data_IF_434892161430
#
_entry.id   IF_434892161430
#
_cell.length_a   1.000
_cell.length_b   1.000
_cell.length_c   1.000
_cell.angle_alpha   90.00
_cell.angle_beta   90.00
_cell.angle_gamma   90.00
#
_symmetry.space_group_name_H-M   'P 1'
#
loop_
_entity.id
_entity.type
_entity.pdbx_description
1 polymer ?
#
# COMPACT_ATOMS: atom_id res chain seq x y z
N UNK A 1 -3.37 11.12 6.47
CA UNK A 1 -2.42 10.22 7.11
C UNK A 1 -0.81 9.94 6.01
N UNK A 2 -1.21 9.32 5.25
CA UNK A 2 0.28 9.54 4.02
C UNK A 2 1.24 10.76 3.50
N UNK A 3 0.13 11.86 4.04
CA UNK A 3 0.67 13.19 4.14
C UNK A 3 1.84 13.67 5.07
N UNK A 4 0.77 13.28 6.27
CA UNK A 4 1.66 14.07 7.93
C UNK A 4 2.90 12.95 8.05
N UNK A 5 2.95 11.75 7.31
CA UNK A 5 4.01 10.93 7.56
C UNK A 5 5.43 11.07 6.68
N UNK A 6 5.06 11.65 5.53
CA UNK A 6 6.07 12.82 4.56
C UNK A 6 6.40 13.70 5.32
N UNK A 7 5.34 14.64 6.11
CA UNK A 7 5.52 15.86 6.29
C UNK A 7 6.79 16.20 7.55
N UNK A 8 6.46 14.98 8.44
CA UNK A 8 6.96 14.59 9.88
C UNK A 8 8.45 13.85 9.27
N UNK A 9 8.69 13.26 8.84
CA UNK A 9 9.63 12.43 8.19
C UNK A 9 11.17 13.29 7.88
N UNK A 10 12.13 13.23 8.04
CA UNK A 10 12.87 13.71 8.00
C UNK A 10 13.83 13.61 6.33
N UNK A 11 13.70 11.65 6.15
CA UNK A 11 13.82 11.48 5.27
C UNK A 11 13.81 10.10 4.58
N UNK A 12 13.17 9.13 5.52
CA UNK A 12 12.25 7.68 4.76
C UNK A 12 11.18 7.56 5.80
N UNK A 13 10.49 6.99 4.98
CA UNK A 13 8.76 6.47 5.31
C UNK A 13 8.80 5.25 5.42
N UNK A 14 9.26 4.51 6.60
CA UNK A 14 8.78 2.82 5.81
C UNK A 14 7.10 2.74 6.68
N UNK A 15 6.56 2.06 6.02
CA UNK A 15 5.05 1.34 6.24
C UNK A 15 4.82 0.66 5.98
N UNK A 16 3.65 -0.28 6.05
CA UNK A 16 3.16 -1.79 5.51
C UNK A 16 1.79 -1.19 5.58
N UNK A 17 1.32 -2.03 4.04
CA UNK A 17 -0.06 -1.76 3.37
C UNK A 17 -0.84 -3.43 3.34
N UNK A 18 -1.71 -3.26 3.11
CA UNK A 18 -2.44 -4.26 2.17
C UNK A 18 -2.67 -4.08 0.65
N UNK A 19 -1.95 -4.62 -0.36
CA UNK A 19 -2.32 -4.65 -2.12
C UNK A 19 -3.80 -4.92 -2.14
N UNK A 20 -3.89 -4.33 -3.25
CA UNK A 20 -5.60 -4.22 -3.92
C UNK A 20 -5.22 -5.54 -4.86
N UNK A 21 -4.19 -5.64 -5.07
CA UNK A 21 -4.24 -6.28 -6.27
C UNK A 21 -3.42 -8.36 -5.54
N UNK A 22 -3.02 -8.39 -4.18
CA UNK A 22 -2.71 -9.38 -3.87
C UNK A 22 -4.30 -10.18 -3.85
N UNK A 23 -3.98 -11.82 -4.10
CA UNK A 23 -4.55 -13.15 -4.49
C UNK A 23 -5.64 -13.27 -3.60
N UNK A 24 -5.43 -12.85 -1.89
CA UNK A 24 -6.72 -13.02 -1.41
C UNK A 24 -7.76 -12.15 -1.34
N UNK A 25 -6.95 -10.57 -1.64
CA UNK A 25 -7.77 -9.46 -1.97
C UNK A 25 -8.79 -9.75 -3.11
N UNK A 26 -7.98 -10.55 -4.31
CA UNK A 26 -8.77 -10.37 -5.57
C UNK A 26 -9.61 -11.65 -5.66
N UNK A 27 -9.41 -12.67 -4.79
CA UNK A 27 -10.11 -13.57 -4.48
C UNK A 27 -11.24 -13.11 -3.88
N UNK A 28 -11.56 -12.59 -2.52
CA UNK A 28 -12.41 -11.71 -1.96
C UNK A 28 -13.63 -11.31 -2.29
N UNK A 29 -12.46 -10.09 -3.39
CA UNK A 29 -13.44 -9.38 -4.44
C UNK A 29 -14.66 -10.75 -5.22
N UNK A 30 -14.08 -11.15 -5.72
CA UNK A 30 -14.63 -12.53 -6.47
C UNK A 30 -15.89 -13.19 -5.84
N UNK A 31 -15.61 -13.58 -4.40
CA UNK A 31 -17.06 -13.94 -3.58
C UNK A 31 -17.77 -13.20 -2.99
N UNK A 32 -17.13 -11.87 -3.15
CA UNK A 32 -18.08 -10.64 -2.31
C UNK A 32 -19.49 -10.54 -2.66
N UNK A 33 -19.89 -10.88 -3.68
CA UNK A 33 -20.92 -10.76 -4.64
C UNK A 33 -22.29 -12.00 -3.62
N UNK A 34 -21.27 -13.36 -3.55
CA UNK A 34 -21.57 -14.35 -3.02
C UNK A 34 -21.73 -14.42 -1.11
N UNK A 35 -20.80 -13.69 -0.15
CA UNK A 35 -20.52 -13.44 0.95
C UNK A 35 -20.84 -12.77 2.14
N UNK A 36 -21.42 -11.74 0.86
CA UNK A 36 -22.12 -10.23 1.93
C UNK A 36 -20.81 -9.81 2.57
N UNK A 37 -19.49 -9.82 2.89
CA UNK A 37 -18.31 -9.63 3.27
C UNK A 37 -18.02 -8.33 2.65
N UNK A 38 -17.46 -7.23 3.41
CA UNK A 38 -17.07 -5.82 2.52
C UNK A 38 -15.44 -6.03 2.52
N UNK A 39 -15.08 -5.65 0.95
CA UNK A 39 -14.04 -5.81 0.42
C UNK A 39 -13.38 -4.85 1.88
N UNK A 40 -11.80 -5.48 1.67
CA UNK A 40 -10.56 -4.96 2.41
C UNK A 40 -10.41 -3.69 2.06
N UNK A 41 -10.16 -3.00 3.37
CA UNK A 41 -9.39 -1.62 2.90
C UNK A 41 -8.18 -1.91 2.26
N UNK A 42 -7.57 -1.54 1.21
CA UNK A 42 -6.70 -1.99 0.72
C UNK A 42 -5.76 -0.73 -0.17
N UNK A 43 -4.93 -0.81 -0.44
CA UNK A 43 -4.00 0.35 -1.59
C UNK A 43 -3.52 0.20 -2.88
N UNK A 44 -3.75 0.55 -4.00
CA UNK A 44 -3.59 0.22 -5.10
C UNK A 44 -1.94 0.95 -4.87
N UNK A 45 -0.90 0.22 -5.35
CA UNK A 45 0.69 0.33 -5.40
C UNK A 45 1.45 2.08 -6.41
N UNK A 46 0.07 2.07 -7.61
CA UNK A 46 0.28 2.82 -8.55
C UNK A 46 -0.59 4.23 -7.73
N UNK A 47 -1.62 4.26 -6.89
CA UNK A 47 -2.19 5.47 -5.97
C UNK A 47 -1.09 5.70 -5.40
N UNK A 48 -0.14 4.72 -4.58
CA UNK A 48 0.92 4.97 -3.49
C UNK A 48 2.05 5.94 -4.14
N UNK A 49 2.48 5.20 -5.10
CA UNK A 49 3.30 5.46 -5.76
C UNK A 49 3.07 7.47 -6.46
N UNK A 50 1.79 7.40 -6.80
CA UNK A 50 1.74 8.72 -7.43
C UNK A 50 1.26 9.75 -6.79
N UNK A 51 0.40 9.00 -5.11
CA UNK A 51 0.00 10.06 -4.35
C UNK A 51 1.76 10.50 -3.50
N UNK A 52 2.66 9.78 -3.71
CA UNK A 52 3.93 10.35 -2.74
C UNK A 52 4.43 10.83 -3.73
N UNK A 53 4.79 11.07 -4.86
CA UNK A 53 5.21 11.60 -5.49
C UNK A 53 4.63 13.03 -5.85
N UNK A 54 3.43 13.07 -5.57
CA UNK A 54 2.66 14.95 -5.20
C UNK A 54 3.09 14.79 -3.88
N UNK A 55 3.51 14.85 -2.89
CA UNK A 55 3.77 15.01 -1.85
C UNK A 55 5.43 14.86 -1.21
N UNK A 56 6.05 15.34 -2.82
CA UNK A 56 7.80 15.29 -2.81
C UNK A 56 8.30 14.06 -1.97
N UNK A 57 7.78 12.79 -2.40
CA UNK A 57 8.36 11.62 -2.45
C UNK A 57 8.62 10.65 -3.20
N UNK A 58 9.59 9.80 -3.42
CA UNK A 58 9.78 8.37 -3.93
C UNK A 58 9.49 7.13 -3.59
N UNK A 59 8.52 6.51 -4.40
CA UNK A 59 8.37 5.03 -4.15
C UNK A 59 9.51 3.97 -4.26
N UNK A 60 10.79 3.77 -3.36
CA UNK A 60 11.73 2.79 -3.73
C UNK A 60 11.70 1.73 -3.47
N UNK A 61 10.58 0.63 -2.50
CA UNK A 61 10.41 -0.60 -2.47
C UNK A 61 9.15 -0.64 -1.81
N UNK A 62 8.94 -2.17 -2.57
CA UNK A 62 7.91 -2.92 -2.18
C UNK A 62 8.10 -4.00 -1.65
N UNK A 63 8.81 -4.61 -0.81
CA UNK A 63 8.27 -6.29 -0.54
C UNK A 63 7.33 -6.94 -0.17
N UNK A 64 7.29 -7.94 -0.46
CA UNK A 64 5.75 -8.56 0.16
C UNK A 64 6.64 -8.66 1.81
N UNK A 65 6.02 -8.56 2.66
CA UNK A 65 6.02 -8.93 4.38
C UNK A 65 5.83 -10.22 4.52
N UNK A 66 4.75 -11.03 3.37
CA UNK A 66 4.65 -12.42 3.52
C UNK A 66 4.11 -12.53 2.19
N UNK A 67 5.17 -13.80 1.14
CA UNK A 67 4.78 -13.64 0.13
C UNK A 67 3.23 -14.54 -0.24
N UNK A 68 3.51 -15.64 0.51
CA UNK A 68 1.64 -16.20 0.43
C UNK A 68 0.59 -15.82 1.20
N UNK A 69 -0.19 -15.57 0.36
CA UNK A 69 -1.93 -14.91 0.66
C UNK A 69 -2.06 -14.08 1.74
N UNK A 70 -1.07 -12.92 2.29
CA UNK A 70 -1.18 -12.18 3.19
C UNK A 70 -1.76 -10.99 2.48
N UNK A 71 -1.32 -10.32 0.97
CA UNK A 71 -1.43 -9.08 0.62
C UNK A 71 -0.65 -7.84 1.26
N UNK A 72 0.05 -8.56 2.29
CA UNK A 72 0.89 -7.26 3.08
C UNK A 72 2.01 -7.16 2.38
N UNK A 73 2.24 -5.79 2.22
CA UNK A 73 3.92 -5.21 1.82
C UNK A 73 4.33 -4.15 2.57
N UNK A 74 5.70 -4.15 2.38
CA UNK A 74 6.24 -2.68 3.00
C UNK A 74 5.97 -1.66 1.90
N UNK A 75 6.27 -0.19 2.12
CA UNK A 75 6.60 0.64 1.30
C UNK A 75 7.56 0.86 2.23
N UNK A 76 8.70 1.17 1.10
CA UNK A 76 9.72 1.89 1.37
C UNK A 76 9.55 3.70 0.50
N UNK A 77 9.55 4.91 1.34
CA UNK A 77 9.56 5.65 0.50
C UNK A 77 10.64 6.62 0.86
N UNK A 78 11.00 7.51 -0.15
CA UNK A 78 12.05 8.68 0.11
C UNK A 78 11.35 9.72 -0.34
N UNK A 79 11.40 10.65 1.00
CA UNK A 79 11.35 12.02 0.37
C UNK A 79 12.54 12.42 -0.42
N UNK A 80 11.94 13.54 -1.27
CA UNK A 80 12.76 13.92 -2.19
C UNK A 80 13.29 15.13 -2.07
N UNK A 81 14.62 15.92 -1.72
CA UNK A 81 15.27 16.63 -0.85
C UNK A 81 14.64 17.78 -1.89
#
# INVERSE_FOLDING_TARGET
LLSELIRVARRFVIMTFFDYYSVKNTLRRIRAPFNHKPPKITMKPDWLRETAAGLGAELVSMPHLFYLFSGHRYALLRKSG
#
